data_IF_882729246459
#
_entry.id   IF_882729246459
#
_cell.length_a   1.000
_cell.length_b   1.000
_cell.length_c   1.000
_cell.angle_alpha   90.00
_cell.angle_beta   90.00
_cell.angle_gamma   90.00
#
_symmetry.space_group_name_H-M   'P 1'
#
loop_
_entity.id
_entity.type
_entity.pdbx_description
1 polymer ?
#
# COMPACT_ATOMS: atom_id res chain seq x y z
N UNK A 1 20.31 13.70 -2.34
CA UNK A 1 20.91 12.30 -1.46
C UNK A 1 19.85 11.51 -0.84
N UNK A 2 20.76 10.19 -0.21
CA UNK A 2 19.57 9.34 0.25
C UNK A 2 20.67 8.84 1.62
N UNK A 3 18.55 8.92 2.56
CA UNK A 3 19.04 8.41 3.67
C UNK A 3 17.74 7.30 3.76
N UNK A 4 18.22 6.70 5.25
CA UNK A 4 17.65 5.49 5.79
C UNK A 4 16.47 5.48 6.87
N UNK A 5 15.49 5.55 6.84
CA UNK A 5 14.88 5.30 8.56
C UNK A 5 14.47 4.00 9.17
N UNK A 6 15.30 3.15 8.43
CA UNK A 6 15.18 1.93 9.60
C UNK A 6 16.78 1.60 9.32
N UNK A 7 17.56 0.77 10.48
CA UNK A 7 18.59 0.74 10.48
C UNK A 7 18.98 -0.45 10.23
N UNK A 8 18.01 -0.98 9.45
CA UNK A 8 17.88 -2.72 9.07
C UNK A 8 18.57 -2.86 7.57
N UNK A 9 18.17 -1.74 6.64
CA UNK A 9 18.28 -1.69 5.51
C UNK A 9 19.78 -0.90 5.03
N UNK A 10 19.63 0.62 5.80
CA UNK A 10 21.31 0.77 5.43
C UNK A 10 21.72 1.57 7.05
N UNK A 11 22.35 0.26 7.88
CA UNK A 11 22.29 0.35 8.99
C UNK A 11 23.23 1.17 9.74
N UNK A 12 24.35 0.98 9.09
CA UNK A 12 25.33 1.58 9.42
C UNK A 12 26.38 1.67 8.24
N UNK A 13 27.25 2.47 7.93
CA UNK A 13 28.57 3.20 7.60
C UNK A 13 29.60 1.62 7.67
N UNK A 14 29.80 0.77 8.45
CA UNK A 14 30.59 0.01 8.18
C UNK A 14 30.08 -1.28 7.27
N UNK A 15 28.98 -1.21 6.94
CA UNK A 15 28.34 -2.40 6.47
C UNK A 15 28.01 -2.38 5.08
N UNK A 16 27.93 -0.64 4.55
CA UNK A 16 27.11 -0.20 3.21
C UNK A 16 28.63 -0.18 2.26
N UNK A 17 29.14 -1.11 1.47
CA UNK A 17 30.56 -0.84 0.50
C UNK A 17 30.39 0.40 -0.45
N UNK A 18 29.19 0.83 -0.73
CA UNK A 18 28.86 1.50 -2.02
C UNK A 18 27.53 2.06 -2.16
N UNK A 19 26.70 3.38 -2.58
CA UNK A 19 25.72 3.67 -2.76
C UNK A 19 25.87 4.57 -4.00
N UNK A 20 25.26 4.36 -5.20
CA UNK A 20 24.96 4.65 -6.56
C UNK A 20 23.79 5.20 -6.68
N UNK A 21 24.14 6.41 -7.55
CA UNK A 21 22.44 7.13 -8.58
C UNK A 21 22.98 6.45 -10.08
N UNK A 22 21.99 5.33 -10.39
CA UNK A 22 21.44 4.39 -11.89
C UNK A 22 20.82 5.54 -12.98
N UNK A 23 21.12 6.66 -13.49
CA UNK A 23 20.00 6.64 -14.70
C UNK A 23 19.50 5.69 -15.00
N UNK A 24 17.83 6.14 -15.38
CA UNK A 24 16.77 4.84 -16.35
C UNK A 24 17.25 4.35 -17.49
N UNK A 25 18.07 5.53 -18.24
CA UNK A 25 18.90 5.07 -19.54
C UNK A 25 19.82 4.25 -19.72
N UNK A 26 20.23 3.21 -19.54
CA UNK A 26 21.14 2.39 -19.39
C UNK A 26 22.85 2.76 -20.16
N UNK A 27 23.01 3.74 -19.96
CA UNK A 27 24.57 4.25 -20.28
C UNK A 27 25.11 3.59 -19.01
N UNK A 28 25.77 2.36 -18.97
CA UNK A 28 27.35 2.32 -17.92
C UNK A 28 27.87 3.10 -17.32
N UNK A 29 28.25 4.30 -17.81
CA UNK A 29 28.78 5.56 -17.74
C UNK A 29 28.04 6.82 -16.72
N UNK A 30 27.22 6.25 -16.59
CA UNK A 30 25.93 7.14 -15.68
C UNK A 30 25.97 7.28 -14.64
N UNK A 31 26.72 5.97 -14.10
CA UNK A 31 26.44 5.71 -12.82
C UNK A 31 27.21 6.22 -11.56
N UNK A 32 26.31 7.32 -10.97
CA UNK A 32 27.52 8.35 -9.87
C UNK A 32 27.21 7.51 -8.55
N UNK A 33 28.60 7.34 -8.24
CA UNK A 33 29.08 6.93 -6.92
C UNK A 33 28.52 8.20 -5.54
N UNK A 34 28.16 8.10 -4.54
CA UNK A 34 28.03 8.68 -3.72
C UNK A 34 28.50 8.46 -2.38
N UNK A 35 28.86 9.54 -2.11
CA UNK A 35 30.00 9.38 -0.36
C UNK A 35 29.30 9.26 0.42
N UNK A 36 29.47 9.08 1.67
CA UNK A 36 28.91 9.17 2.84
C UNK A 36 29.02 10.70 3.24
N UNK A 37 28.18 11.10 4.25
CA UNK A 37 28.56 12.85 4.54
C UNK A 37 29.30 12.46 5.52
N UNK A 38 30.10 13.73 6.44
CA UNK A 38 30.76 13.57 7.56
C UNK A 38 29.88 13.71 8.60
N UNK A 39 28.54 14.03 8.49
CA UNK A 39 27.84 13.73 9.68
C UNK A 39 27.06 12.77 10.22
N UNK A 40 27.47 11.20 9.18
CA UNK A 40 27.24 10.26 8.61
C UNK A 40 25.27 9.78 9.09
N UNK A 41 24.70 10.96 7.84
CA UNK A 41 23.13 11.35 8.31
C UNK A 41 22.81 10.64 6.87
N UNK A 42 23.98 10.72 5.34
CA UNK A 42 23.82 11.06 4.23
C UNK A 42 24.82 10.20 3.54
N UNK A 43 24.24 9.75 1.69
CA UNK A 43 24.93 9.52 1.27
C UNK A 43 24.53 10.68 0.15
N UNK A 44 25.41 11.36 -0.64
CA UNK A 44 25.29 12.46 -1.38
C UNK A 44 26.33 12.48 -2.98
N UNK A 45 25.93 12.80 -3.72
CA UNK A 45 26.18 12.70 -4.90
C UNK A 45 25.32 13.91 -5.84
N UNK A 46 26.14 14.24 -7.33
CA UNK A 46 25.51 15.00 -8.27
C UNK A 46 25.22 14.33 -9.14
N UNK A 47 24.76 14.76 -9.83
CA UNK A 47 24.15 14.15 -11.38
C UNK A 47 23.23 15.24 -12.11
N UNK A 48 23.65 15.39 -13.58
CA UNK A 48 22.59 15.72 -14.48
C UNK A 48 20.94 16.33 -13.98
N UNK A 49 20.56 17.51 -14.02
CA UNK A 49 19.07 17.74 -13.47
C UNK A 49 18.25 16.75 -14.93
N UNK A 50 18.48 16.72 -15.89
CA UNK A 50 18.11 15.59 -17.07
C UNK A 50 18.41 14.79 -17.03
N UNK A 51 18.95 14.20 -16.06
CA UNK A 51 19.63 12.58 -16.05
C UNK A 51 18.50 12.41 -14.43
N UNK A 52 18.26 13.32 -13.88
CA UNK A 52 17.86 13.01 -12.30
C UNK A 52 16.35 12.86 -12.02
N UNK A 53 15.57 12.41 -13.50
CA UNK A 53 14.17 11.77 -13.15
C UNK A 53 14.30 10.23 -13.58
N UNK A 54 13.38 9.74 -12.70
CA UNK A 54 13.75 8.54 -13.01
C UNK A 54 14.89 7.30 -12.73
N UNK A 55 15.78 7.72 -11.70
CA UNK A 55 17.03 7.23 -10.91
C UNK A 55 16.28 5.83 -10.22
N UNK A 56 17.61 5.28 -10.06
CA UNK A 56 17.03 4.16 -9.34
C UNK A 56 18.73 4.05 -8.75
N UNK A 57 18.48 4.25 -7.17
CA UNK A 57 19.32 3.57 -6.25
C UNK A 57 20.32 2.46 -6.32
N UNK A 58 21.38 2.22 -6.08
CA UNK A 58 22.12 0.76 -5.75
C UNK A 58 22.57 0.85 -4.86
N UNK A 59 22.95 -0.10 -4.01
CA UNK A 59 23.84 -0.12 -2.57
C UNK A 59 24.10 -1.66 -2.42
N UNK A 60 25.18 -1.81 -2.16
CA UNK A 60 25.21 -2.93 -1.47
C UNK A 60 25.43 -3.13 -0.20
N UNK A 61 24.96 -3.89 0.60
CA UNK A 61 25.00 -3.97 1.89
C UNK A 61 25.55 -5.64 2.67
N UNK A 62 26.31 -5.75 3.08
CA UNK A 62 26.75 -7.88 3.65
C UNK A 62 26.82 -8.22 2.19
N UNK A 63 27.35 -7.86 1.24
CA UNK A 63 27.26 -8.76 0.10
C UNK A 63 26.41 -9.35 -1.00
N UNK A 64 25.36 -8.27 -0.60
CA UNK A 64 23.74 -7.95 -1.17
C UNK A 64 24.00 -6.91 -1.98
N UNK A 65 23.41 -6.80 -3.34
CA UNK A 65 23.07 -5.94 -4.08
C UNK A 65 21.76 -5.40 -3.97
N UNK A 66 20.80 -4.14 -3.80
CA UNK A 66 19.63 -3.71 -3.75
C UNK A 66 20.05 -2.63 -5.28
N UNK A 67 18.53 -2.50 -5.45
CA UNK A 67 18.10 -1.54 -6.37
C UNK A 67 16.42 -1.05 -6.22
N UNK A 68 16.65 0.29 -5.49
CA UNK A 68 15.29 0.77 -5.07
C UNK A 68 15.00 1.91 -6.36
N UNK A 69 13.88 1.93 -7.39
CA UNK A 69 13.65 2.37 -8.29
C UNK A 69 13.08 4.03 -7.08
N UNK A 70 13.69 4.93 -7.95
CA UNK A 70 13.27 5.97 -7.54
C UNK A 70 12.59 7.40 -8.75
N UNK A 71 11.08 7.04 -9.48
CA UNK A 71 10.42 7.83 -10.22
C UNK A 71 9.94 8.76 -9.80
N UNK A 72 9.64 9.90 -10.14
CA UNK A 72 8.66 11.08 -10.15
C UNK A 72 9.15 11.90 -9.00
N UNK A 73 10.37 12.31 -9.26
CA UNK A 73 11.39 12.80 -8.24
C UNK A 73 10.66 14.29 -7.88
N UNK A 74 10.39 15.00 -9.26
CA UNK A 74 9.50 16.67 -8.99
C UNK A 74 10.68 17.46 -9.11
N UNK A 75 10.71 18.23 -7.95
CA UNK A 75 12.17 19.07 -7.54
C UNK A 75 12.76 18.51 -6.04
N UNK A 76 12.28 17.29 -5.55
CA UNK A 76 12.99 16.78 -4.49
C UNK A 76 14.77 16.31 -4.65
N UNK A 77 15.27 16.62 -3.55
CA UNK A 77 16.34 16.38 -3.71
C UNK A 77 16.97 15.26 -2.27
N UNK A 78 16.40 14.64 -1.65
CA UNK A 78 16.15 13.75 -0.69
C UNK A 78 15.54 12.90 -1.01
N UNK A 79 16.41 11.41 -1.20
CA UNK A 79 15.31 10.15 -0.93
C UNK A 79 15.34 9.41 -0.07
N UNK A 80 14.45 8.75 0.92
CA UNK A 80 14.12 8.11 2.01
C UNK A 80 14.35 6.78 1.51
N UNK A 81 15.15 5.77 2.51
CA UNK A 81 14.86 4.00 1.87
C UNK A 81 14.16 3.78 3.17
N UNK A 82 13.23 3.32 2.88
CA UNK A 82 12.15 2.26 3.92
C UNK A 82 12.56 0.89 3.83
N UNK A 83 13.01 0.64 2.94
CA UNK A 83 12.79 -1.06 2.62
C UNK A 83 14.00 -1.41 1.89
N UNK A 84 14.24 -2.78 2.17
CA UNK A 84 15.41 -3.15 0.56
C UNK A 84 14.66 -2.91 -0.91
N UNK A 85 13.38 -2.72 -1.29
CA UNK A 85 12.75 -2.26 -2.63
C UNK A 85 12.01 -0.91 -2.38
N UNK A 86 11.90 -0.16 -1.52
CA UNK A 86 10.92 0.72 -1.12
C UNK A 86 11.59 1.99 -1.05
N UNK A 87 11.55 3.48 -1.06
CA UNK A 87 11.62 4.62 -0.49
C UNK A 87 10.39 5.35 -1.29
N UNK A 88 11.07 6.98 -0.69
CA UNK A 88 9.88 7.87 -1.26
C UNK A 88 11.04 9.18 -1.41
N UNK A 89 10.56 10.30 -2.12
CA UNK A 89 11.60 11.85 -2.21
C UNK A 89 10.56 12.21 -1.35
N UNK A 90 11.17 13.18 -0.40
CA UNK A 90 10.84 13.76 0.63
C UNK A 90 10.35 14.84 -0.41
N UNK A 91 9.36 16.49 0.27
CA UNK A 91 8.55 15.60 0.95
C UNK A 91 7.51 14.51 0.49
N UNK A 92 6.86 13.65 1.13
CA UNK A 92 6.23 12.38 0.75
C UNK A 92 4.80 12.68 0.93
N UNK A 93 4.04 12.16 0.28
CA UNK A 93 2.48 11.65 0.34
C UNK A 93 2.37 10.71 2.28
N UNK A 94 2.06 10.96 3.16
CA UNK A 94 1.52 9.91 3.83
C UNK A 94 0.39 9.51 4.15
N UNK A 95 0.04 8.14 4.20
CA UNK A 95 -1.20 7.42 4.27
C UNK A 95 -1.19 6.79 5.43
N UNK A 96 -2.31 7.36 6.16
CA UNK A 96 -2.70 6.42 7.24
C UNK A 96 -4.14 6.02 7.45
N UNK A 97 -4.36 4.94 7.93
CA UNK A 97 -5.60 4.56 7.91
C UNK A 97 -6.34 3.97 9.68
N UNK A 98 -7.52 4.33 9.69
CA UNK A 98 -8.26 3.79 11.28
C UNK A 98 -9.03 3.47 10.69
N UNK A 99 -9.61 2.87 11.88
CA UNK A 99 -10.84 2.01 12.14
C UNK A 99 -11.80 2.69 12.78
N UNK A 100 -12.81 3.32 12.15
CA UNK A 100 -13.80 4.26 12.72
C UNK A 100 -14.77 3.40 13.89
N UNK A 101 -14.69 2.52 13.94
CA UNK A 101 -15.42 1.55 15.36
C UNK A 101 -14.33 0.50 15.42
N UNK A 102 -13.87 0.37 16.90
CA UNK A 102 -13.27 -0.46 17.37
C UNK A 102 -13.38 -1.83 17.33
N UNK A 103 -12.56 -2.96 17.23
CA UNK A 103 -13.44 -4.18 17.11
C UNK A 103 -13.50 -4.88 15.55
N UNK A 104 -14.00 -3.45 15.00
CA UNK A 104 -14.95 -3.77 13.74
C UNK A 104 -14.01 -3.89 12.48
N UNK A 105 -12.59 -3.78 12.73
CA UNK A 105 -11.90 -4.37 11.30
C UNK A 105 -10.22 -3.82 11.61
N UNK A 106 -9.61 -4.60 11.08
CA UNK A 106 -8.23 -3.89 11.29
C UNK A 106 -7.37 -3.46 10.02
N UNK A 107 -7.88 -2.46 9.59
CA UNK A 107 -7.55 -1.37 8.38
C UNK A 107 -6.21 -1.58 8.44
N UNK A 108 -5.41 -1.47 6.66
CA UNK A 108 -3.78 -1.35 6.38
C UNK A 108 -3.77 -0.95 5.32
N UNK A 109 -2.81 0.44 4.96
CA UNK A 109 -2.43 0.57 3.71
C UNK A 109 -1.23 -0.40 3.27
N UNK A 110 -1.34 -0.53 1.94
CA UNK A 110 -0.42 -1.65 1.46
C UNK A 110 0.70 -1.13 0.08
N UNK A 111 1.73 -0.97 -0.03
CA UNK A 111 2.53 -1.01 -1.08
C UNK A 111 4.07 -1.80 -1.59
N UNK A 112 4.16 -2.48 -2.34
CA UNK A 112 5.29 -3.24 -2.60
C UNK A 112 5.91 -3.79 -1.13
N UNK A 113 4.68 -5.00 -0.96
CA UNK A 113 5.47 -5.44 0.01
C UNK A 113 5.08 -5.36 0.90
N UNK A 114 5.37 -3.98 1.68
CA UNK A 114 5.05 -3.19 3.02
C UNK A 114 3.73 -3.46 3.35
N UNK A 115 3.21 -3.68 4.29
CA UNK A 115 1.87 -3.58 5.03
C UNK A 115 1.81 -3.07 6.17
N UNK A 116 1.01 -1.56 6.58
CA UNK A 116 1.24 -1.02 7.83
C UNK A 116 0.10 0.14 7.94
N UNK A 117 -0.38 0.66 8.84
CA UNK A 117 -1.41 1.64 9.68
C UNK A 117 -1.09 2.77 8.78
N UNK A 118 0.23 3.25 8.41
CA UNK A 118 0.64 4.48 8.18
C UNK A 118 2.13 3.62 7.00
N UNK A 119 1.84 4.84 5.97
CA UNK A 119 2.89 4.49 5.05
C UNK A 119 2.92 5.82 4.14
N UNK A 120 4.51 6.26 4.16
CA UNK A 120 4.91 7.36 3.71
C UNK A 120 5.47 6.82 2.16
N UNK A 121 5.10 7.71 0.78
CA UNK A 121 5.54 7.54 -0.44
C UNK A 121 5.47 8.27 -1.54
N UNK A 122 6.18 8.49 -2.31
CA UNK A 122 6.02 9.41 -3.50
C UNK A 122 4.91 9.99 -3.73
N UNK A 123 4.70 11.23 -4.16
CA UNK A 123 3.32 11.21 -4.87
C UNK A 123 3.48 11.08 -6.15
N UNK A 124 2.24 10.39 -6.44
CA UNK A 124 1.82 9.62 -7.73
C UNK A 124 1.73 8.13 -7.59
N UNK A 125 2.46 8.10 -6.66
CA UNK A 125 2.68 6.30 -6.49
C UNK A 125 1.69 5.81 -6.05
N UNK A 126 0.78 4.59 -6.36
CA UNK A 126 -0.62 4.20 -5.79
C UNK A 126 -0.33 3.18 -5.16
N UNK A 127 -1.21 3.16 -4.31
CA UNK A 127 -0.90 2.44 -2.72
C UNK A 127 -2.56 1.71 -2.66
N UNK A 128 -2.71 0.21 -1.92
CA UNK A 128 -3.94 -0.18 -1.97
C UNK A 128 -4.22 0.16 -0.34
N UNK A 129 -5.31 0.68 0.07
CA UNK A 129 -5.78 0.42 1.27
C UNK A 129 -6.80 -0.82 1.66
N UNK A 130 -6.82 -1.52 2.79
CA UNK A 130 -7.26 -2.91 2.88
C UNK A 130 -8.07 -2.69 4.20
N UNK A 131 -9.08 -2.90 4.31
CA UNK A 131 -9.73 -2.76 5.31
C UNK A 131 -9.99 -3.71 6.46
N UNK A 132 -9.95 -4.51 5.63
CA UNK A 132 -9.96 -6.19 7.14
C UNK A 132 -11.06 -6.22 8.04
N UNK A 133 -12.09 -6.00 7.52
CA UNK A 133 -13.44 -6.42 8.49
C UNK A 133 -13.57 -7.88 9.14
N UNK A 134 -13.75 -7.42 10.43
CA UNK A 134 -14.07 -8.85 11.36
C UNK A 134 -15.11 -9.11 11.49
N UNK A 135 -15.05 -10.51 11.55
CA UNK A 135 -16.28 -11.51 11.75
C UNK A 135 -17.74 -10.70 11.79
N UNK A 136 -18.70 -10.84 11.28
CA UNK A 136 -19.74 -10.07 11.88
C UNK A 136 -19.54 -8.50 11.14
N UNK A 137 -18.64 -8.36 10.27
CA UNK A 137 -18.91 -6.41 9.35
C UNK A 137 -18.63 -6.75 7.89
N UNK A 138 -18.89 -5.75 7.88
CA UNK A 138 -18.32 -5.11 6.31
C UNK A 138 -18.14 -3.57 6.29
N UNK A 139 -16.67 -3.54 5.16
CA UNK A 139 -16.72 -2.26 5.01
C UNK A 139 -17.75 -1.64 4.26
N UNK A 140 -18.53 -0.37 4.55
CA UNK A 140 -19.44 0.54 3.75
C UNK A 140 -18.88 1.29 3.21
N UNK A 141 -17.51 2.12 3.74
CA UNK A 141 -16.60 2.83 2.64
C UNK A 141 -15.68 3.31 3.15
N UNK A 142 -14.90 4.21 2.69
CA UNK A 142 -13.94 5.21 3.50
C UNK A 142 -14.21 6.68 3.73
N UNK A 143 -14.27 6.91 4.91
CA UNK A 143 -14.05 8.18 4.50
C UNK A 143 -12.36 9.17 5.14
N UNK A 144 -12.70 10.11 4.64
CA UNK A 144 -11.48 11.03 4.88
C UNK A 144 -11.73 11.68 6.49
N UNK A 145 -10.99 11.27 7.07
CA UNK A 145 -11.05 12.00 9.20
C UNK A 145 -10.94 13.06 9.09
N UNK A 146 -10.14 13.69 8.32
CA UNK A 146 -10.38 15.19 8.69
C UNK A 146 -11.87 15.82 8.48
N UNK A 147 -12.17 15.57 7.68
CA UNK A 147 -13.81 15.86 7.22
C UNK A 147 -14.81 15.24 7.45
N UNK A 148 -14.72 14.11 7.39
CA UNK A 148 -15.86 13.25 7.97
C UNK A 148 -16.27 12.96 6.25
N UNK A 149 -16.29 13.47 5.45
CA UNK A 149 -16.62 13.13 3.77
C UNK A 149 -16.59 11.57 3.20
N UNK A 150 -17.48 10.90 2.36
CA UNK A 150 -16.84 10.29 1.58
C UNK A 150 -15.19 10.66 1.55
N UNK A 151 -14.43 9.63 1.33
CA UNK A 151 -13.40 9.61 0.63
C UNK A 151 -13.20 9.58 -0.87
N UNK A 152 -12.79 11.14 -1.24
CA UNK A 152 -12.53 10.89 -2.75
C UNK A 152 -11.05 10.22 -3.47
N UNK A 153 -11.09 9.86 -4.72
CA UNK A 153 -10.21 8.99 -5.26
C UNK A 153 -9.27 8.05 -5.01
N UNK A 154 -10.69 6.71 -4.07
CA UNK A 154 -10.05 5.19 -4.16
C UNK A 154 -10.96 4.61 -4.39
N UNK A 155 -10.67 3.86 -5.77
CA UNK A 155 -11.25 2.98 -6.73
C UNK A 155 -12.11 2.17 -5.78
N UNK A 156 -12.75 0.94 -6.79
CA UNK A 156 -13.83 -0.06 -6.03
C UNK A 156 -13.04 -0.83 -5.49
N UNK A 157 -11.33 -1.32 -6.17
CA UNK A 157 -10.35 -2.15 -5.71
C UNK A 157 -9.56 -1.45 -3.99
N UNK A 158 -10.37 -0.59 -3.98
CA UNK A 158 -9.58 -0.24 -2.51
C UNK A 158 -7.78 0.83 -2.91
N UNK A 159 -7.69 1.27 -4.09
CA UNK A 159 -6.46 1.64 -4.40
C UNK A 159 -6.49 3.24 -4.61
N UNK A 160 -5.89 3.61 -4.01
CA UNK A 160 -5.50 5.43 -3.96
C UNK A 160 -4.16 5.81 -4.73
N UNK A 161 -4.17 7.08 -5.33
CA UNK A 161 -3.22 7.66 -5.38
C UNK A 161 -3.03 9.12 -5.35
N UNK A 162 -2.04 9.40 -3.93
CA UNK A 162 -1.83 10.91 -3.61
C UNK A 162 -0.89 11.56 -4.69
N UNK A 163 -1.82 12.87 -4.82
CA UNK A 163 -0.97 14.05 -6.02
C UNK A 163 -0.42 15.20 -5.47
N UNK A 164 -0.19 14.84 -4.45
CA UNK A 164 0.76 15.93 -3.83
C UNK A 164 1.72 15.58 -2.34
N UNK A 165 2.48 16.05 -2.12
CA UNK A 165 3.29 15.42 -0.58
C UNK A 165 1.87 16.32 0.52
N UNK A 166 1.78 16.01 1.49
CA UNK A 166 1.61 15.83 2.49
C UNK A 166 0.63 14.72 3.03
N UNK A 167 -0.49 14.82 4.18
CA UNK A 167 -0.93 13.78 5.07
C UNK A 167 -2.74 13.80 4.35
N UNK A 168 -2.77 12.14 4.03
CA UNK A 168 -3.82 11.47 3.19
C UNK A 168 -4.27 10.70 4.65
N UNK A 169 -5.59 11.01 5.91
CA UNK A 169 -5.92 10.39 6.40
C UNK A 169 -7.42 9.98 6.61
N UNK A 170 -7.57 8.43 6.67
CA UNK A 170 -9.13 7.39 6.18
C UNK A 170 -9.13 7.28 6.93
N UNK A 171 -10.48 6.99 6.86
CA UNK A 171 -11.31 6.34 8.40
C UNK A 171 -11.48 5.34 7.43
N UNK A 172 -11.86 3.92 8.04
CA UNK A 172 -12.94 2.81 7.46
C UNK A 172 -13.87 2.73 8.03
N UNK A 173 -14.77 3.11 7.82
CA UNK A 173 -16.35 2.81 7.70
C UNK A 173 -16.82 1.14 7.92
N UNK A 174 -17.66 0.69 9.09
CA UNK A 174 -17.95 -0.95 8.82
C UNK A 174 -19.58 -0.51 9.87
N UNK A 175 -20.09 -1.47 8.81
CA UNK A 175 -21.65 -1.78 9.10
C UNK A 175 -21.56 -3.33 9.62
N UNK A 176 -22.75 -3.88 10.41
CA UNK A 176 -22.65 -5.22 10.76
C UNK A 176 -23.68 -5.48 9.30
N UNK A 177 -22.99 -6.88 9.58
CA UNK A 177 -23.36 -8.12 8.06
C UNK A 177 -23.95 -9.58 8.92
N UNK A 178 -24.87 -9.51 8.79
CA UNK A 178 -25.54 -10.98 9.10
C UNK A 178 -25.03 -12.05 7.48
N UNK A 179 -24.71 -12.83 8.18
CA UNK A 179 -24.71 -14.46 7.39
C UNK A 179 -26.01 -15.12 8.32
N UNK A 180 -26.91 -15.30 6.44
CA UNK A 180 -28.21 -16.22 6.22
C UNK A 180 -27.46 -17.70 5.89
N UNK A 181 -28.24 -18.70 6.25
CA UNK A 181 -28.08 -19.83 5.70
C UNK A 181 -29.20 -20.67 5.12
N UNK A 182 -29.40 -20.94 3.72
CA UNK A 182 -30.64 -21.42 3.05
C UNK A 182 -30.20 -22.91 3.24
N UNK A 183 -31.22 -23.51 3.90
CA UNK A 183 -31.17 -24.90 3.15
C UNK A 183 -32.41 -25.56 1.92
N UNK A 184 -32.10 -26.15 1.00
CA UNK A 184 -33.14 -26.28 0.28
C UNK A 184 -33.48 -28.25 0.60
N UNK A 185 -34.45 -27.97 1.03
CA UNK A 185 -34.76 -29.70 1.19
C UNK A 185 -36.07 -30.18 -0.01
N UNK A 186 -36.06 -31.13 0.41
CA UNK A 186 -37.14 -32.01 -0.90
C UNK A 186 -37.95 -32.57 0.01
N UNK A 187 -39.45 -32.73 -0.13
CA UNK A 187 -40.02 -33.26 0.91
C UNK A 187 -40.64 -34.18 0.13
N UNK A 188 -40.98 -35.44 0.33
CA UNK A 188 -41.31 -36.94 0.02
C UNK A 188 -43.32 -37.42 0.04
N UNK A 189 -42.84 -36.52 1.18
CA UNK A 189 -44.64 -37.02 1.55
C UNK A 189 -44.30 -37.34 2.91
N UNK A 190 -43.00 -37.86 2.93
CA UNK A 190 -43.02 -38.48 5.00
C UNK A 190 -41.75 -37.23 5.61
N UNK A 191 -40.99 -37.16 4.37
CA UNK A 191 -39.87 -37.15 5.42
C UNK A 191 -39.19 -35.64 4.41
N UNK A 192 -38.17 -35.08 5.16
CA UNK A 192 -37.46 -33.97 4.97
C UNK A 192 -36.19 -34.56 4.52
N UNK A 193 -35.52 -34.24 3.09
CA UNK A 193 -33.92 -34.38 2.91
C UNK A 193 -33.87 -32.96 2.23
N UNK A 194 -31.93 -33.22 2.83
CA UNK A 194 -31.59 -32.10 1.95
C UNK A 194 -31.45 -32.34 0.21
N UNK A 195 -31.93 -31.39 -0.38
CA UNK A 195 -31.81 -31.92 -2.07
C UNK A 195 -30.34 -32.03 -2.60
N UNK A 196 -29.57 -32.72 -3.38
CA UNK A 196 -28.37 -33.01 -4.11
C UNK A 196 -28.79 -32.69 -5.16
N UNK A 197 -29.86 -31.97 -5.93
CA UNK A 197 -29.67 -31.76 -7.00
C UNK A 197 -29.57 -30.42 -6.74
N UNK A 198 -28.70 -29.51 -7.50
CA UNK A 198 -28.26 -28.16 -7.80
C UNK A 198 -29.66 -27.29 -7.46
N UNK A 199 -29.43 -26.00 -6.97
CA UNK A 199 -30.11 -25.21 -6.79
C UNK A 199 -29.91 -23.63 -6.16
N UNK A 200 -30.67 -22.71 -7.04
CA UNK A 200 -30.66 -21.17 -6.50
C UNK A 200 -31.38 -20.79 -5.74
N UNK A 201 -30.98 -20.26 -4.63
CA UNK A 201 -31.63 -19.57 -3.53
C UNK A 201 -31.70 -18.14 -3.78
N UNK A 202 -32.48 -17.08 -3.92
CA UNK A 202 -32.21 -15.93 -4.52
C UNK A 202 -32.12 -14.88 -3.08
N UNK A 203 -31.94 -14.04 -2.26
CA UNK A 203 -31.86 -13.48 -1.08
C UNK A 203 -32.03 -11.83 -1.56
N UNK A 204 -33.48 -11.53 -1.28
CA UNK A 204 -33.71 -9.84 -1.62
C UNK A 204 -33.78 -9.36 -0.14
N UNK A 205 -33.03 -8.33 -0.41
CA UNK A 205 -33.40 -6.82 1.13
C UNK A 205 -32.97 -6.17 0.37
N UNK A 206 -34.34 -5.11 0.37
CA UNK A 206 -34.72 -3.90 -0.01
C UNK A 206 -34.62 -4.36 -1.80
N UNK A 207 -34.27 -3.25 -2.56
CA UNK A 207 -33.44 -3.31 -3.85
C UNK A 207 -32.13 -3.64 -4.76
N UNK A 208 -31.99 -4.83 -3.42
CA UNK A 208 -30.24 -5.62 -3.56
C UNK A 208 -30.82 -6.99 -4.01
N UNK A 209 -30.65 -8.30 -4.59
CA UNK A 209 -30.73 -8.92 -5.17
C UNK A 209 -29.44 -9.57 -4.81
N UNK A 210 -29.22 -11.01 -4.33
CA UNK A 210 -27.80 -11.55 -4.06
C UNK A 210 -28.57 -13.25 -4.81
N UNK A 211 -28.20 -14.29 -5.47
CA UNK A 211 -28.21 -15.46 -5.78
C UNK A 211 -27.14 -16.39 -5.23
N UNK A 212 -27.19 -16.93 -5.03
CA UNK A 212 -26.48 -18.38 -4.51
C UNK A 212 -26.74 -19.83 -5.11
N UNK A 213 -25.57 -19.81 -5.97
CA UNK A 213 -25.90 -21.41 -6.01
C UNK A 213 -25.56 -22.47 -5.53
N UNK A 214 -26.02 -23.91 -5.17
CA UNK A 214 -25.87 -24.42 -4.56
C UNK A 214 -24.98 -25.40 -5.41
N UNK A 215 -23.50 -25.41 -4.99
CA UNK A 215 -22.82 -26.98 -5.67
C UNK A 215 -23.08 -28.29 -5.18
#
# INVERSE_FOLDING_TARGET
SVSSKTADVLPDTGNVSSVYMVPDKNDSYSKVRMPFTADKKNWVGYIAKEKADNMTFSFTNNGNTYKIPAPNRGNSTLFVVTSATTGYWDPPATITVTAGKKDAGDPKVSYDGLTSTTISVTPGTKVKLIANPKKGFVLKNWVNSDTSAVADGIDSNGYFTPTASGNYNFTAVYVESLTFEAYVRTYDGANLSESTNGGSVEIKCGNQNSTVDSN
#
